data_IF_474967959461
#
_entry.id   IF_474967959461
#
_cell.length_a   1.000
_cell.length_b   1.000
_cell.length_c   1.000
_cell.angle_alpha   90.00
_cell.angle_beta   90.00
_cell.angle_gamma   90.00
#
_symmetry.space_group_name_H-M   'P 1'
#
loop_
_entity.id
_entity.type
_entity.pdbx_description
1 polymer ?
#
# COMPACT_ATOMS: atom_id res chain seq x y z
N UNK A 1 2.81 8.83 -10.28
CA UNK A 1 2.26 10.04 -9.04
C UNK A 1 1.55 9.46 -7.69
N UNK A 2 1.95 10.38 -7.16
CA UNK A 2 1.16 10.45 -6.02
C UNK A 2 -0.07 11.19 -5.80
N UNK A 3 -1.60 10.32 -6.24
CA UNK A 3 -2.58 10.51 -6.28
C UNK A 3 -2.84 11.94 -5.47
N UNK A 4 -2.29 11.84 -4.10
CA UNK A 4 -3.49 12.78 -2.92
C UNK A 4 -3.09 13.98 -3.47
N UNK A 5 -1.96 14.00 -3.86
CA UNK A 5 -0.87 15.87 -4.29
C UNK A 5 -1.92 16.13 -5.22
N UNK A 6 -3.34 15.72 -5.96
CA UNK A 6 -4.15 16.16 -7.08
C UNK A 6 -5.06 15.99 -6.73
N UNK A 7 -5.34 16.13 -5.10
CA UNK A 7 -6.60 16.16 -4.69
C UNK A 7 -7.88 15.92 -4.81
N UNK A 8 -8.31 17.37 -5.37
CA UNK A 8 -9.89 17.47 -5.75
C UNK A 8 -10.00 17.06 -6.94
N UNK A 9 -9.14 16.61 -8.74
CA UNK A 9 -9.32 16.09 -9.55
C UNK A 9 -9.39 14.53 -9.23
N UNK A 10 -8.87 14.07 -8.60
CA UNK A 10 -9.17 12.73 -8.23
C UNK A 10 -10.17 12.70 -7.57
N UNK A 11 -10.66 13.33 -6.91
CA UNK A 11 -12.12 13.26 -6.48
C UNK A 11 -13.00 13.31 -6.91
N UNK A 12 -13.07 14.29 -7.73
CA UNK A 12 -14.48 14.58 -8.90
C UNK A 12 -13.47 13.10 -10.12
N UNK A 13 -12.78 12.71 -10.46
CA UNK A 13 -12.61 11.36 -11.12
C UNK A 13 -13.33 10.04 -10.69
N UNK A 14 -13.10 10.38 -9.00
CA UNK A 14 -13.32 9.22 -8.39
C UNK A 14 -15.12 9.24 -8.64
N UNK A 15 -15.60 10.00 -7.99
CA UNK A 15 -17.48 10.94 -8.27
C UNK A 15 -17.84 10.31 -9.11
N UNK A 16 -17.13 10.32 -10.62
CA UNK A 16 -17.39 10.73 -12.12
C UNK A 16 -17.56 8.65 -12.34
N UNK A 17 -16.27 7.76 -11.99
CA UNK A 17 -16.55 6.63 -11.79
C UNK A 17 -17.77 5.74 -11.13
N UNK A 18 -17.90 6.60 -10.10
CA UNK A 18 -19.06 6.04 -9.20
C UNK A 18 -20.82 6.62 -9.37
N UNK A 19 -20.79 7.19 -10.32
CA UNK A 19 -21.92 8.15 -10.99
C UNK A 19 -22.73 7.46 -11.50
N UNK A 20 -24.00 6.92 -11.34
CA UNK A 20 -24.89 6.09 -11.86
C UNK A 20 -25.10 6.33 -13.17
N UNK A 21 -25.41 7.57 -13.72
CA UNK A 21 -25.34 8.15 -15.11
C UNK A 21 -23.67 8.51 -15.88
N UNK A 22 -22.83 7.75 -15.62
CA UNK A 22 -21.69 7.96 -16.08
C UNK A 22 -21.25 6.38 -15.71
N UNK A 23 -20.49 5.89 -14.78
CA UNK A 23 -19.81 4.56 -15.20
C UNK A 23 -20.03 3.58 -14.07
N UNK A 24 -20.99 4.10 -13.19
CA UNK A 24 -21.19 2.99 -12.16
C UNK A 24 -21.03 2.35 -11.35
N UNK A 25 -19.51 3.01 -11.10
CA UNK A 25 -18.46 1.62 -10.58
C UNK A 25 -18.89 1.49 -9.18
N UNK A 26 -19.15 0.56 -8.50
CA UNK A 26 -19.52 0.24 -7.19
C UNK A 26 -18.44 0.95 -6.17
N UNK A 27 -18.49 1.62 -5.59
CA UNK A 27 -17.58 2.26 -4.43
C UNK A 27 -16.63 1.37 -3.62
N UNK A 28 -16.54 0.00 -3.44
CA UNK A 28 -15.53 -1.27 -3.21
C UNK A 28 -14.49 -1.66 -4.41
N UNK A 29 -15.18 -1.19 -5.61
CA UNK A 29 -14.01 -1.53 -6.57
C UNK A 29 -13.37 -0.31 -6.91
N UNK A 30 -13.31 0.83 -6.51
CA UNK A 30 -12.55 2.00 -6.31
C UNK A 30 -11.55 2.49 -5.77
N UNK A 31 -10.37 2.11 -5.72
CA UNK A 31 -9.41 2.49 -4.86
C UNK A 31 -8.56 3.46 -4.88
N UNK A 32 -8.14 4.30 -3.99
CA UNK A 32 -6.98 5.25 -4.04
C UNK A 32 -6.12 4.88 -3.18
N UNK A 33 -5.19 4.69 -3.84
CA UNK A 33 -3.72 4.35 -3.94
C UNK A 33 -2.35 5.34 -3.20
N UNK A 34 -2.38 5.49 -2.53
CA UNK A 34 -1.54 6.83 -1.56
C UNK A 34 0.08 6.34 -0.64
N UNK A 35 1.09 7.08 -1.29
CA UNK A 35 2.06 7.04 -0.41
C UNK A 35 2.24 7.30 0.87
N UNK A 36 1.03 8.56 1.30
CA UNK A 36 0.97 8.40 2.52
C UNK A 36 0.88 10.19 3.10
N UNK A 37 0.47 10.85 1.85
CA UNK A 37 -0.12 12.35 2.54
C UNK A 37 -1.23 12.55 3.22
N UNK A 38 -0.60 12.72 4.84
CA UNK A 38 -1.53 12.59 5.86
C UNK A 38 -2.37 13.60 6.01
N UNK A 39 -2.47 14.68 5.55
CA UNK A 39 -3.35 15.77 5.12
C UNK A 39 -4.38 15.76 4.47
N UNK A 40 -4.01 15.18 3.81
CA UNK A 40 -4.91 15.03 2.56
C UNK A 40 -6.05 13.39 2.39
N UNK A 41 -4.92 12.27 3.76
CA UNK A 41 -6.04 11.25 4.09
C UNK A 41 -7.15 11.51 5.28
N UNK A 42 -6.49 13.13 5.95
CA UNK A 42 -8.30 13.39 6.64
C UNK A 42 -8.90 14.16 5.55
N UNK A 43 -8.44 14.86 5.03
CA UNK A 43 -9.74 15.60 4.07
C UNK A 43 -10.46 14.85 3.53
N UNK A 44 -10.27 13.29 2.92
CA UNK A 44 -11.20 12.42 2.43
C UNK A 44 -11.62 12.07 3.31
N UNK A 45 -12.24 12.25 4.42
CA UNK A 45 -12.97 11.67 5.46
C UNK A 45 -14.19 12.25 5.60
N UNK A 46 -15.15 11.95 5.04
CA UNK A 46 -16.76 12.61 4.72
C UNK A 46 -16.64 13.15 3.42
N UNK A 47 -16.11 13.14 2.37
CA UNK A 47 -16.04 13.70 1.41
C UNK A 47 -15.96 12.24 0.02
N UNK A 48 -15.60 11.02 0.37
CA UNK A 48 -15.76 10.04 -0.52
C UNK A 48 -15.64 8.96 0.40
N UNK A 49 -15.85 7.85 0.07
CA UNK A 49 -16.18 6.28 1.00
C UNK A 49 -15.26 5.15 0.16
N UNK A 50 -14.49 5.45 -0.90
CA UNK A 50 -13.49 4.32 -1.66
C UNK A 50 -12.84 3.99 -1.00
N UNK A 51 -12.54 2.55 -1.18
CA UNK A 51 -11.10 1.96 -1.01
C UNK A 51 -9.69 2.27 -0.42
N UNK A 52 -9.18 2.41 0.15
CA UNK A 52 -7.43 3.07 0.39
C UNK A 52 -6.53 1.71 0.56
N UNK A 53 -5.64 2.21 -0.24
CA UNK A 53 -4.68 1.43 -0.50
C UNK A 53 -3.60 2.16 0.51
N UNK A 54 -2.48 2.01 1.09
CA UNK A 54 -1.39 2.25 1.50
C UNK A 54 -0.17 1.56 1.24
N UNK A 55 0.90 2.35 0.63
CA UNK A 55 2.04 1.90 0.03
C UNK A 55 2.75 2.13 1.80
N UNK A 56 3.14 1.33 2.09
CA UNK A 56 3.64 1.62 3.62
C UNK A 56 5.19 0.62 3.19
N UNK A 57 5.46 -0.47 2.83
CA UNK A 57 6.65 -0.73 2.15
C UNK A 57 8.02 -1.08 3.26
N UNK A 58 7.23 -0.70 4.53
CA UNK A 58 8.48 -0.94 5.46
C UNK A 58 7.48 -1.26 6.61
N UNK A 59 8.38 -1.98 7.65
CA UNK A 59 7.65 -2.30 9.58
C UNK A 59 7.82 -1.23 10.02
N UNK A 60 9.05 -0.43 9.75
CA UNK A 60 9.45 0.98 11.23
C UNK A 60 9.99 2.20 10.20
N UNK A 61 10.11 2.97 10.81
CA UNK A 61 10.85 4.33 9.71
C UNK A 61 12.04 4.64 9.16
N UNK A 62 12.63 4.19 9.89
CA UNK A 62 13.99 3.72 9.40
C UNK A 62 14.09 3.44 8.53
N UNK A 63 13.62 2.03 7.85
CA UNK A 63 13.74 1.55 6.56
C UNK A 63 12.55 2.27 5.62
N UNK A 64 11.18 2.75 5.85
CA UNK A 64 10.77 3.55 5.72
C UNK A 64 11.14 4.79 5.60
N UNK A 65 11.57 5.76 5.76
CA UNK A 65 12.33 7.19 4.69
C UNK A 65 13.48 6.70 4.13
N UNK A 66 13.95 5.21 3.93
CA UNK A 66 14.46 5.42 2.76
C UNK A 66 13.89 4.88 1.69
N UNK A 67 13.04 4.30 1.92
CA UNK A 67 11.88 3.43 0.55
C UNK A 67 10.80 4.57 0.12
N UNK A 68 10.42 5.14 0.90
CA UNK A 68 9.10 6.06 0.67
C UNK A 68 9.53 7.20 1.33
N UNK A 69 9.95 8.30 1.09
CA UNK A 69 10.65 9.86 1.27
C UNK A 69 9.80 10.53 2.15
N UNK A 70 8.39 10.86 1.64
CA UNK A 70 7.79 11.30 2.37
C UNK A 70 7.31 10.65 3.90
N UNK A 71 8.05 9.70 3.95
CA UNK A 71 7.88 9.16 5.40
C UNK A 71 8.18 10.57 6.15
N UNK A 72 9.61 10.86 6.01
CA UNK A 72 10.27 11.50 6.76
C UNK A 72 9.45 13.06 7.46
N UNK A 73 8.29 13.13 6.39
CA UNK A 73 7.23 14.72 6.89
C UNK A 73 6.61 13.73 7.72
N UNK A 74 5.60 12.64 7.65
CA UNK A 74 4.77 11.60 8.07
C UNK A 74 5.19 10.36 8.18
N UNK A 75 5.56 10.67 9.82
CA UNK A 75 5.82 8.87 10.20
C UNK A 75 4.91 8.05 10.27
N UNK A 76 5.17 7.01 10.03
CA UNK A 76 4.28 5.53 10.31
C UNK A 76 3.03 6.05 11.82
N UNK A 77 3.17 5.94 12.61
CA UNK A 77 2.54 6.34 13.60
C UNK A 77 1.34 7.18 12.77
N UNK A 78 1.70 8.62 12.63
CA UNK A 78 0.87 9.72 12.41
C UNK A 78 -0.36 8.96 10.59
N UNK A 79 0.54 8.58 9.61
CA UNK A 79 0.05 7.77 8.79
C UNK A 79 -1.09 6.71 9.53
N UNK A 80 -0.85 5.61 9.91
CA UNK A 80 -1.75 4.64 10.48
C UNK A 80 -2.65 5.45 11.18
N UNK A 81 -3.38 6.37 11.59
CA UNK A 81 -3.76 7.30 12.69
C UNK A 81 -4.70 7.77 12.07
N UNK A 82 -4.12 8.65 10.44
CA UNK A 82 -4.89 9.25 9.87
C UNK A 82 -5.89 8.31 8.67
N UNK A 83 -5.04 6.98 8.65
CA UNK A 83 -5.67 5.74 7.86
C UNK A 83 -6.95 5.33 8.91
N UNK A 84 -6.97 5.36 10.09
CA UNK A 84 -7.72 4.75 10.91
C UNK A 84 -9.08 6.00 10.98
N UNK A 85 -8.47 7.22 11.20
CA UNK A 85 -9.66 8.56 11.32
C UNK A 85 -10.82 7.89 10.20
N UNK A 86 -9.95 7.53 8.52
CA UNK A 86 -10.52 7.48 7.00
C UNK A 86 -11.30 6.42 7.32
N UNK A 87 -11.03 5.33 7.91
CA UNK A 87 -11.84 3.82 7.76
C UNK A 87 -12.98 3.93 9.11
N UNK A 88 -13.33 4.85 10.24
CA UNK A 88 -13.78 5.04 10.86
C UNK A 88 -15.07 6.30 10.27
N UNK A 89 -14.66 6.37 9.19
CA UNK A 89 -15.96 7.32 8.51
C UNK A 89 -16.51 6.25 7.03
N UNK A 90 -15.94 5.08 6.86
CA UNK A 90 -16.29 4.37 5.83
C UNK A 90 -17.70 3.42 6.36
N UNK A 91 -17.86 3.49 7.55
CA UNK A 91 -19.00 2.35 8.47
C UNK A 91 -18.11 1.36 8.35
N UNK A 92 -19.21 0.11 8.59
CA UNK A 92 -18.49 -0.83 9.58
C UNK A 92 -17.84 -1.81 8.30
N UNK A 93 -16.83 -3.40 8.87
CA UNK A 93 -15.98 -3.82 8.32
C UNK A 93 -15.14 -3.11 7.05
N UNK A 94 -14.99 -2.18 6.69
CA UNK A 94 -13.91 -1.71 5.68
C UNK A 94 -12.47 -1.59 6.11
N UNK A 95 -11.94 -2.45 5.78
CA UNK A 95 -10.50 -2.18 5.93
C UNK A 95 -9.41 -1.71 4.46
N UNK A 96 -7.87 -1.42 5.45
CA UNK A 96 -7.22 -0.78 4.54
C UNK A 96 -6.50 -2.02 4.07
N UNK A 97 -6.22 -1.23 2.49
CA UNK A 97 -4.89 -2.32 1.95
C UNK A 97 -3.50 -1.99 2.16
N UNK A 98 -3.14 -2.71 2.78
CA UNK A 98 -1.49 -2.86 3.18
C UNK A 98 -0.70 -3.09 1.91
N UNK A 99 0.11 -2.46 1.50
CA UNK A 99 0.78 -2.59 0.05
C UNK A 99 2.10 -2.53 0.72
N UNK A 100 2.93 -3.59 0.56
CA UNK A 100 4.43 -4.37 0.85
C UNK A 100 5.14 -4.84 0.28
N UNK A 101 5.95 -3.76 -0.74
CA UNK A 101 6.83 -4.82 -1.55
C UNK A 101 7.99 -5.35 -1.12
N UNK A 102 8.58 -6.23 -0.93
CA UNK A 102 9.62 -6.99 -0.27
C UNK A 102 10.73 -6.96 -1.26
N UNK A 103 11.98 -6.62 -0.44
CA UNK A 103 12.79 -6.05 -1.44
C UNK A 103 14.28 -6.82 -0.60
N UNK A 104 14.79 -7.69 -1.25
CA UNK A 104 15.90 -9.02 -0.21
C UNK A 104 16.61 -8.00 0.33
N UNK A 105 17.41 -8.24 1.30
CA UNK A 105 18.46 -7.91 2.42
C UNK A 105 17.84 -6.02 2.76
N UNK A 106 16.56 -5.87 2.91
CA UNK A 106 16.02 -4.93 3.27
C UNK A 106 14.92 -4.14 3.84
N UNK A 107 13.89 -5.67 3.70
CA UNK A 107 12.89 -5.37 4.46
C UNK A 107 12.10 -6.71 4.50
N UNK A 108 13.03 -7.66 4.10
CA UNK A 108 12.22 -9.21 3.84
C UNK A 108 12.77 -10.32 5.27
N UNK A 109 13.43 -9.38 6.40
CA UNK A 109 13.79 -10.72 7.27
C UNK A 109 12.84 -10.85 7.66
N UNK A 110 13.44 -11.65 8.73
CA UNK A 110 12.12 -12.80 10.20
C UNK A 110 12.00 -11.79 10.65
N UNK A 111 12.51 -10.35 11.75
CA UNK A 111 12.55 -9.58 12.04
C UNK A 111 11.66 -8.79 11.56
N UNK A 112 12.03 -8.37 10.21
CA UNK A 112 10.68 -7.11 9.79
C UNK A 112 9.31 -7.61 9.39
N UNK A 113 9.16 -9.22 9.33
CA UNK A 113 7.74 -9.44 9.94
C UNK A 113 7.41 -10.11 11.06
N UNK A 114 8.10 -9.66 11.75
CA UNK A 114 7.65 -9.47 13.43
C UNK A 114 7.04 -8.49 13.70
N UNK A 115 7.86 -7.21 13.47
CA UNK A 115 7.62 -5.92 13.57
C UNK A 115 6.91 -5.45 12.74
N UNK A 116 6.59 -5.66 11.85
CA UNK A 116 5.25 -5.38 10.60
C UNK A 116 3.35 -5.95 11.44
N UNK A 117 3.99 -7.12 12.07
CA UNK A 117 3.28 -7.79 12.34
C UNK A 117 2.70 -7.18 14.08
N UNK A 118 3.70 -6.75 14.75
CA UNK A 118 3.38 -5.82 15.94
C UNK A 118 2.82 -4.35 15.64
N UNK A 119 3.11 -3.74 14.25
CA UNK A 119 2.53 -2.59 14.02
C UNK A 119 1.30 -2.81 13.99
N UNK A 120 0.89 -3.73 12.91
CA UNK A 120 -0.13 -3.66 12.48
C UNK A 120 -1.60 -4.51 13.32
N UNK A 121 -0.85 -5.69 14.62
CA UNK A 121 -1.98 -6.16 15.58
C UNK A 121 -2.88 -5.09 15.62
N UNK A 122 -4.32 -5.32 15.44
CA UNK A 122 -5.57 -5.11 15.92
C UNK A 122 -6.29 -3.85 14.69
N UNK A 123 -4.69 -4.10 13.43
CA UNK A 123 -5.11 -2.07 12.86
C UNK A 123 -6.13 -3.50 11.73
N UNK A 124 -7.29 -2.74 11.80
CA UNK A 124 -8.13 -3.24 10.40
C UNK A 124 -7.64 -3.45 8.57
N UNK A 125 -6.96 -4.25 8.34
CA UNK A 125 -6.38 -4.27 6.91
C UNK A 125 -5.80 -5.28 6.91
N UNK A 126 -6.15 -5.38 5.38
CA UNK A 126 -5.37 -6.90 4.37
C UNK A 126 -3.96 -6.52 3.82
N UNK A 127 -3.12 -7.20 3.62
CA UNK A 127 -1.67 -7.26 3.65
C UNK A 127 -1.61 -7.71 1.90
N UNK A 128 -1.04 -7.05 0.81
CA UNK A 128 -0.78 -7.30 -0.12
C UNK A 128 0.78 -7.21 -0.34
N UNK A 129 1.59 -8.40 -0.29
CA UNK A 129 2.82 -8.77 -0.15
C UNK A 129 3.28 -8.82 -2.14
N UNK A 130 4.20 -7.89 -2.10
CA UNK A 130 4.50 -7.79 -3.61
C UNK A 130 6.44 -8.06 -3.67
N UNK A 131 6.77 -9.42 -4.44
CA UNK A 131 8.29 -9.09 -4.44
C UNK A 131 8.42 -8.62 -5.73
N UNK A 132 9.46 -7.46 -5.10
CA UNK A 132 10.05 -6.80 -5.76
C UNK A 132 10.51 -7.35 -7.36
N UNK A 133 10.08 -6.37 -8.44
CA UNK A 133 10.20 -6.71 -9.72
C UNK A 133 11.32 -5.82 -10.05
N UNK A 134 12.74 -6.72 -10.01
CA UNK A 134 13.77 -5.85 -10.35
C UNK A 134 13.47 -5.24 -11.84
N UNK A 135 13.88 -4.49 -12.42
CA UNK A 135 14.41 -3.79 -13.48
C UNK A 135 15.47 -3.62 -13.78
N UNK A 136 16.40 -3.20 -14.84
CA UNK A 136 17.10 -3.06 -15.14
C UNK A 136 18.50 -2.29 -15.05
N UNK A 137 19.51 -2.31 -14.36
CA UNK A 137 20.14 -1.62 -13.53
C UNK A 137 19.97 -1.47 -12.13
N UNK A 138 19.01 -1.99 -11.60
CA UNK A 138 18.50 -1.64 -10.05
C UNK A 138 19.10 -2.67 -9.68
N UNK A 139 19.90 -1.71 -8.28
CA UNK A 139 20.83 -2.33 -6.92
C UNK A 139 19.68 -3.28 -6.04
N UNK A 140 18.25 -2.86 -6.66
CA UNK A 140 17.84 -3.96 -5.28
C UNK A 140 17.57 -4.89 -6.45
N UNK A 141 17.12 -6.10 -5.25
CA UNK A 141 17.18 -7.23 -5.67
C UNK A 141 15.79 -8.56 -4.78
N UNK A 142 14.83 -9.18 -5.96
CA UNK A 142 13.88 -10.09 -5.05
C UNK A 142 14.48 -11.00 -4.30
N UNK A 143 13.47 -10.68 -3.52
CA UNK A 143 13.88 -11.86 -2.69
C UNK A 143 13.60 -13.26 -3.58
N UNK A 144 14.15 -14.42 -2.91
CA UNK A 144 13.66 -15.72 -3.22
C UNK A 144 12.29 -16.24 -2.77
N UNK A 145 11.54 -16.75 -3.21
CA UNK A 145 10.30 -17.57 -2.99
C UNK A 145 10.08 -18.25 -1.64
N UNK A 146 11.75 -19.00 -1.24
CA UNK A 146 11.24 -19.40 0.21
C UNK A 146 11.36 -18.54 1.24
N UNK A 147 12.08 -17.23 1.22
CA UNK A 147 11.91 -15.97 1.74
C UNK A 147 10.44 -15.20 1.65
N UNK A 148 9.92 -15.52 0.68
CA UNK A 148 8.41 -14.92 0.21
C UNK A 148 7.42 -15.50 1.21
N UNK A 149 7.39 -16.68 1.22
CA UNK A 149 6.51 -17.64 1.53
C UNK A 149 7.10 -17.40 3.55
N UNK A 150 8.24 -17.43 3.96
CA UNK A 150 8.44 -17.65 5.37
C UNK A 150 7.67 -16.17 5.91
N UNK A 151 7.97 -15.22 5.23
CA UNK A 151 7.43 -13.69 5.30
C UNK A 151 5.66 -13.49 5.91
N UNK A 152 5.40 -14.09 4.20
CA UNK A 152 3.91 -14.57 5.06
C UNK A 152 3.31 -15.17 6.05
N UNK A 153 4.26 -16.97 5.66
CA UNK A 153 3.47 -17.15 7.25
C UNK A 153 3.57 -16.83 8.15
N UNK A 154 4.93 -15.87 8.61
CA UNK A 154 5.18 -15.27 9.99
C UNK A 154 3.86 -14.11 9.82
N UNK A 155 3.76 -13.86 9.26
CA UNK A 155 2.42 -12.86 9.27
C UNK A 155 0.82 -13.02 9.57
N UNK A 156 1.09 -14.40 8.35
CA UNK A 156 -0.74 -15.47 8.86
C UNK A 156 -0.76 -15.62 10.17
N UNK A 157 0.21 -16.24 10.53
CA UNK A 157 0.37 -16.73 12.06
C UNK A 157 0.39 -15.71 13.01
N UNK A 158 0.33 -14.37 13.28
CA UNK A 158 -0.01 -13.31 13.67
C UNK A 158 -1.27 -12.74 13.56
N UNK A 159 -2.15 -13.79 12.91
CA UNK A 159 -3.31 -13.39 12.56
C UNK A 159 -3.89 -12.22 11.22
N UNK A 160 -2.73 -11.91 10.55
CA UNK A 160 -3.25 -10.88 9.76
C UNK A 160 -3.18 -11.40 8.67
N UNK A 161 -4.52 -11.04 7.66
CA UNK A 161 -5.13 -11.63 6.43
C UNK A 161 -3.82 -10.98 4.93
N UNK A 162 -3.00 -12.16 4.43
CA UNK A 162 -2.39 -11.70 3.98
C UNK A 162 -2.26 -12.61 2.05
N UNK A 163 -2.22 -11.42 0.83
CA UNK A 163 -1.74 -12.25 -0.37
C UNK A 163 -0.70 -11.45 -0.76
N UNK A 164 -0.35 -12.41 -1.74
CA UNK A 164 1.16 -12.44 -2.40
C UNK A 164 0.83 -12.12 -3.54
N UNK A 165 1.49 -10.75 -4.35
CA UNK A 165 0.84 -10.75 -5.47
C UNK A 165 1.69 -11.31 -6.72
N UNK A 166 1.10 -12.36 -7.57
CA UNK A 166 1.70 -12.80 -8.90
C UNK A 166 2.30 -12.12 -9.72
N UNK A 167 3.40 -11.66 -10.04
CA UNK A 167 4.10 -10.75 -11.21
C UNK A 167 3.66 -11.29 -12.47
N UNK A 168 2.76 -10.58 -12.65
CA UNK A 168 2.57 -10.50 -14.83
C UNK A 168 3.19 -9.94 -15.61
N UNK A 169 3.15 -9.74 -16.73
CA UNK A 169 4.09 -9.24 -17.74
C UNK A 169 5.89 -8.89 -17.57
N UNK A 170 6.20 -10.16 -17.01
CA UNK A 170 8.00 -9.89 -16.20
C UNK A 170 8.05 -9.97 -17.95
N UNK A 171 8.19 -10.72 -18.67
CA UNK A 171 8.32 -10.81 -20.08
C UNK A 171 8.26 -9.88 -20.89
N UNK A 172 7.64 -8.79 -20.79
CA UNK A 172 7.38 -7.88 -21.73
C UNK A 172 7.76 -6.18 -21.16
N UNK A 173 8.43 -6.63 -20.08
CA UNK A 173 8.47 -5.50 -18.28
C UNK A 173 7.34 -4.63 -18.70
N UNK A 174 6.27 -5.47 -18.41
CA UNK A 174 5.31 -3.91 -18.05
C UNK A 174 4.81 -4.35 -16.87
N UNK A 175 5.62 -4.92 -16.01
CA UNK A 175 5.33 -5.08 -14.44
C UNK A 175 5.43 -4.00 -13.51
N UNK A 176 4.45 -3.86 -12.73
CA UNK A 176 4.62 -2.93 -11.87
C UNK A 176 5.79 -2.04 -11.34
N UNK A 177 6.23 -0.81 -11.70
CA UNK A 177 7.32 -0.29 -11.22
C UNK A 177 8.61 -0.72 -12.60
N UNK A 178 8.50 -0.88 -13.41
CA UNK A 178 9.82 -1.03 -14.39
C UNK A 178 8.83 -0.21 -15.59
N UNK A 179 7.57 0.40 -15.83
CA UNK A 179 7.36 1.61 -16.86
C UNK A 179 7.49 2.84 -16.24
N UNK A 180 8.75 2.89 -15.20
CA UNK A 180 9.06 4.32 -14.45
C UNK A 180 10.36 4.85 -15.24
N UNK A 181 9.42 5.98 -16.63
CA UNK A 181 10.56 6.91 -17.17
C UNK A 181 12.01 6.12 -17.99
N UNK A 182 11.40 5.94 -19.27
CA UNK A 182 12.07 6.44 -20.30
C UNK A 182 11.87 7.86 -20.91
N UNK A 183 12.32 8.83 -20.22
CA UNK A 183 12.19 10.00 -20.61
C UNK A 183 13.73 10.71 -20.84
#
# INVERSE_FOLDING_TARGET
GEPLLNFDSVLDSVDLMMHDLAYGISKRRVTISTAGVVPAIYRMAGKTDVSLALSLHAPNDEIRNMLVPINRKYPIAQLLEACRHYLGTLGEKRTLTIEYTLIKGVNDQPHHGQELATLLRGFPCKINLIPLNAFPGSKLKRPNNISVRAFQHRLVNAGLSVTVRTTRGEDIQAACGQLAGQL
#
